data_IF_909485263134
#
_entry.id   IF_909485263134
#
_cell.length_a   1.000
_cell.length_b   1.000
_cell.length_c   1.000
_cell.angle_alpha   90.00
_cell.angle_beta   90.00
_cell.angle_gamma   90.00
#
_symmetry.space_group_name_H-M   'P 1'
#
loop_
_entity.id
_entity.type
_entity.pdbx_description
1 polymer ?
#
# COMPACT_ATOMS: atom_id res chain seq x y z
N UNK A 1 -11.12 9.22 -34.30
CA UNK A 1 -11.06 8.32 -33.02
C UNK A 1 -10.16 7.42 -33.48
N UNK A 2 -8.95 7.34 -32.10
CA UNK A 2 -8.15 6.29 -32.39
C UNK A 2 -8.32 4.96 -31.92
N UNK A 3 -7.57 3.94 -31.61
CA UNK A 3 -7.95 2.92 -31.11
C UNK A 3 -6.19 2.69 -30.04
N UNK A 4 -6.97 1.63 -28.72
CA UNK A 4 -5.70 1.25 -27.87
C UNK A 4 -5.55 -0.24 -27.91
N UNK A 5 -4.45 -0.34 -28.62
CA UNK A 5 -4.08 -1.86 -28.60
C UNK A 5 -3.19 -2.37 -27.52
N UNK A 6 -3.99 -3.31 -26.79
CA UNK A 6 -3.19 -3.85 -25.76
C UNK A 6 -2.54 -5.55 -26.51
N UNK A 7 -1.23 -5.68 -26.20
CA UNK A 7 -1.05 -7.04 -26.29
C UNK A 7 -0.11 -7.92 -25.68
N UNK A 8 -0.57 -9.16 -25.13
CA UNK A 8 0.18 -9.49 -24.20
C UNK A 8 0.71 -11.01 -24.38
N UNK A 9 2.14 -10.89 -24.65
CA UNK A 9 2.69 -11.66 -25.31
C UNK A 9 3.63 -12.88 -24.32
N UNK A 10 3.45 -12.58 -22.94
CA UNK A 10 4.29 -13.17 -22.37
C UNK A 10 3.68 -14.20 -21.33
N UNK A 11 2.57 -13.56 -20.47
CA UNK A 11 1.79 -14.19 -19.93
C UNK A 11 0.66 -13.74 -19.35
N UNK A 12 -0.34 -14.72 -18.77
CA UNK A 12 -1.58 -13.77 -18.43
C UNK A 12 -1.71 -13.06 -17.64
N UNK A 13 -2.64 -11.73 -18.20
CA UNK A 13 -2.29 -10.57 -17.80
C UNK A 13 -4.21 -10.23 -17.10
N UNK A 14 -3.73 -10.24 -15.73
CA UNK A 14 -5.09 -10.25 -14.72
C UNK A 14 -5.31 -8.49 -14.72
N UNK A 15 -6.75 -8.28 -14.49
CA UNK A 15 -7.19 -7.07 -13.92
C UNK A 15 -6.14 -6.14 -13.11
N UNK A 16 -5.29 -5.56 -13.70
CA UNK A 16 -4.33 -4.51 -13.14
C UNK A 16 -4.38 -3.22 -13.60
N UNK A 17 -4.00 -1.81 -12.90
CA UNK A 17 -4.00 -0.96 -13.50
C UNK A 17 -2.89 -0.88 -14.60
N UNK A 18 -3.80 -0.10 -15.69
CA UNK A 18 -2.53 0.49 -17.18
C UNK A 18 -2.37 1.91 -17.38
N UNK A 19 -0.93 2.15 -17.54
CA UNK A 19 -0.64 3.52 -18.25
C UNK A 19 -0.20 3.85 -19.38
N UNK A 20 -0.64 4.85 -20.20
CA UNK A 20 -0.58 5.30 -20.70
C UNK A 20 -0.06 7.18 -21.18
N UNK A 21 1.26 7.42 -21.96
CA UNK A 21 1.32 8.96 -21.81
C UNK A 21 -0.49 9.21 -22.92
N UNK A 22 -1.03 10.38 -22.64
CA UNK A 22 -2.35 10.30 -22.97
C UNK A 22 -2.50 12.08 -22.45
N UNK A 23 -3.27 12.94 -23.80
CA UNK A 23 -3.58 14.29 -22.52
C UNK A 23 -5.16 14.01 -22.55
N UNK A 24 -6.08 13.77 -23.05
CA UNK A 24 -7.84 13.83 -23.13
C UNK A 24 -8.49 12.76 -22.49
N UNK A 25 -9.40 13.21 -21.35
CA UNK A 25 -10.51 12.88 -20.88
C UNK A 25 -11.20 12.08 -22.10
N UNK A 26 -11.12 10.17 -22.19
CA UNK A 26 -12.04 9.39 -22.56
C UNK A 26 -12.70 8.47 -22.05
N UNK A 27 -13.56 7.69 -22.74
CA UNK A 27 -13.63 6.21 -22.21
C UNK A 27 -13.23 5.58 -23.27
N UNK A 28 -13.12 3.90 -22.77
CA UNK A 28 -12.66 2.79 -23.84
C UNK A 28 -13.63 2.08 -23.99
N UNK A 29 -14.08 1.79 -25.05
CA UNK A 29 -14.69 0.37 -25.12
C UNK A 29 -14.43 -1.12 -26.10
N UNK A 30 -14.37 -1.86 -25.25
CA UNK A 30 -14.06 -3.18 -25.95
C UNK A 30 -15.38 -3.84 -26.24
N UNK A 31 -15.61 -4.21 -27.26
CA UNK A 31 -16.97 -4.89 -27.62
C UNK A 31 -18.34 -4.25 -27.67
N UNK A 32 -18.94 -4.80 -26.06
CA UNK A 32 -20.02 -3.68 -25.91
C UNK A 32 -19.77 -3.09 -24.78
N UNK A 33 -18.61 -3.03 -23.79
CA UNK A 33 -18.37 -2.95 -22.37
C UNK A 33 -17.37 -1.56 -22.32
N UNK A 34 -17.77 -0.92 -21.29
CA UNK A 34 -17.53 0.37 -21.31
C UNK A 34 -16.62 0.61 -20.08
N UNK A 35 -15.62 0.74 -20.45
CA UNK A 35 -14.16 0.70 -19.45
C UNK A 35 -13.85 2.11 -19.33
N UNK A 36 -13.79 2.21 -17.83
CA UNK A 36 -13.81 3.45 -16.96
C UNK A 36 -12.15 4.08 -17.40
N UNK A 37 -11.89 5.47 -17.58
CA UNK A 37 -10.39 5.79 -17.63
C UNK A 37 -10.49 6.93 -16.94
N UNK A 38 -9.36 7.35 -16.13
CA UNK A 38 -9.11 8.37 -15.03
C UNK A 38 -7.57 8.90 -16.10
N UNK A 39 -7.46 10.28 -16.18
CA UNK A 39 -6.15 11.31 -16.20
C UNK A 39 -5.01 11.45 -14.64
N UNK A 40 -4.45 11.21 -15.08
CA UNK A 40 -3.73 11.69 -13.86
C UNK A 40 -2.00 12.46 -14.46
N UNK A 41 -1.75 13.46 -13.74
CA UNK A 41 -0.56 14.09 -14.01
C UNK A 41 0.60 14.08 -13.24
N UNK A 42 1.37 13.54 -14.07
CA UNK A 42 2.67 13.36 -13.23
C UNK A 42 3.81 14.04 -14.27
N UNK A 43 4.75 14.57 -13.38
CA UNK A 43 6.16 15.63 -14.05
C UNK A 43 5.35 16.35 -15.73
N UNK A 44 4.41 17.04 -15.10
CA UNK A 44 3.83 18.12 -16.29
C UNK A 44 3.16 17.05 -17.64
N UNK A 45 3.08 15.51 -17.45
CA UNK A 45 2.94 15.16 -18.54
C UNK A 45 1.67 14.26 -18.19
N UNK A 46 0.53 13.94 -18.53
CA UNK A 46 -1.07 13.30 -18.60
C UNK A 46 -0.95 12.20 -18.54
N UNK A 47 -1.50 11.10 -18.02
CA UNK A 47 -1.50 9.33 -18.10
C UNK A 47 -2.84 9.27 -17.99
N UNK A 48 -3.24 8.37 -19.09
CA UNK A 48 -4.35 7.67 -18.74
C UNK A 48 -3.97 6.23 -18.46
N UNK A 49 -5.23 5.72 -17.19
CA UNK A 49 -5.11 5.38 -16.32
C UNK A 49 -6.53 4.41 -16.52
N UNK A 50 -6.01 2.95 -16.51
CA UNK A 50 -7.46 1.91 -16.99
C UNK A 50 -7.18 0.66 -16.48
N UNK A 51 -8.46 0.18 -16.63
CA UNK A 51 -7.78 -1.67 -16.36
C UNK A 51 -8.76 -1.72 -17.51
N UNK A 52 -8.02 -2.89 -18.08
CA UNK A 52 -8.23 -3.47 -19.89
C UNK A 52 -8.87 -4.73 -19.06
N UNK A 53 -9.32 -5.51 -18.24
CA UNK A 53 -9.65 -6.59 -17.59
C UNK A 53 -8.63 -7.82 -17.83
N UNK A 54 -9.23 -9.19 -17.70
CA UNK A 54 -8.16 -9.86 -17.89
C UNK A 54 -7.92 -10.38 -19.53
N UNK A 55 -6.40 -10.54 -19.78
CA UNK A 55 -6.09 -10.74 -21.25
C UNK A 55 -5.17 -11.98 -21.28
N UNK A 56 -5.67 -13.00 -21.75
CA UNK A 56 -4.74 -14.30 -21.87
C UNK A 56 -3.67 -14.34 -22.64
N UNK A 57 -2.66 -15.11 -22.18
CA UNK A 57 -1.60 -15.20 -23.35
C UNK A 57 -1.61 -15.60 -24.55
N UNK A 58 -0.79 -14.62 -25.03
CA UNK A 58 -0.78 -14.73 -26.78
C UNK A 58 -2.00 -14.18 -27.39
N UNK A 59 -2.86 -13.36 -26.65
CA UNK A 59 -4.33 -12.65 -26.78
C UNK A 59 -3.54 -11.27 -26.93
N UNK A 60 -4.31 -10.79 -27.91
CA UNK A 60 -4.31 -8.75 -28.11
C UNK A 60 -5.78 -8.33 -27.67
N UNK A 61 -6.22 -7.58 -26.92
CA UNK A 61 -7.56 -6.90 -26.70
C UNK A 61 -7.06 -5.37 -27.49
N UNK A 62 -8.34 -4.99 -28.33
CA UNK A 62 -8.72 -3.59 -29.20
C UNK A 62 -9.54 -2.90 -27.95
N UNK A 63 -9.43 -1.13 -28.04
CA UNK A 63 -10.15 -0.90 -27.24
C UNK A 63 -10.81 0.15 -28.37
N UNK A 64 -11.76 0.95 -28.45
CA UNK A 64 -11.92 2.21 -28.95
C UNK A 64 -12.11 3.04 -28.25
N UNK A 65 -11.86 4.18 -28.85
CA UNK A 65 -11.61 5.41 -27.94
C UNK A 65 -13.22 6.24 -28.56
N UNK A 66 -13.49 6.70 -27.31
CA UNK A 66 -14.86 7.52 -26.93
C UNK A 66 -14.58 8.30 -26.05
N UNK A 67 -15.13 9.99 -26.79
CA UNK A 67 -15.39 11.19 -26.39
C UNK A 67 -15.90 11.06 -24.44
N UNK A 68 -15.87 11.86 -23.81
CA UNK A 68 -16.30 11.73 -22.40
C UNK A 68 -16.33 12.74 -21.84
N UNK A 69 -18.18 13.20 -21.48
CA UNK A 69 -18.28 14.23 -21.27
C UNK A 69 -18.33 14.22 -19.71
N UNK A 70 -18.84 12.76 -19.14
CA UNK A 70 -19.17 12.79 -17.73
C UNK A 70 -18.80 11.72 -17.24
N UNK A 71 -17.73 11.79 -16.03
CA UNK A 71 -17.05 10.84 -15.10
C UNK A 71 -17.78 10.50 -13.94
N UNK A 72 -18.17 9.58 -13.45
CA UNK A 72 -18.76 9.14 -12.38
C UNK A 72 -17.73 8.95 -11.15
N UNK A 73 -17.83 9.45 -10.18
CA UNK A 73 -17.03 9.27 -8.83
C UNK A 73 -16.91 7.63 -7.97
N UNK A 74 -16.71 6.74 -9.05
CA UNK A 74 -17.02 5.72 -8.47
C UNK A 74 -16.05 5.45 -6.99
N UNK A 75 -14.52 5.49 -7.36
CA UNK A 75 -13.95 6.29 -6.11
C UNK A 75 -13.91 6.99 -5.15
N UNK A 76 -15.17 7.57 -4.28
CA UNK A 76 -15.18 9.06 -3.50
C UNK A 76 -13.96 8.71 -2.51
N UNK A 77 -13.43 9.93 -2.38
CA UNK A 77 -12.37 10.20 -1.30
C UNK A 77 -13.24 12.01 -0.70
N UNK A 78 -13.56 11.62 0.31
CA UNK A 78 -14.33 12.50 0.84
C UNK A 78 -13.26 12.44 2.84
N UNK A 79 -12.96 14.01 2.55
CA UNK A 79 -12.59 14.54 3.82
C UNK A 79 -13.63 15.21 4.59
N UNK A 80 -14.02 14.26 6.10
CA UNK A 80 -14.85 14.84 7.32
C UNK A 80 -14.72 16.29 7.66
N UNK A 81 -13.47 16.72 7.66
CA UNK A 81 -13.18 17.52 8.87
C UNK A 81 -12.65 17.71 10.28
N UNK A 82 -12.99 16.06 10.47
CA UNK A 82 -12.66 15.94 11.64
C UNK A 82 -11.17 14.74 12.07
N UNK A 83 -9.96 14.77 11.34
CA UNK A 83 -9.38 13.94 11.09
C UNK A 83 -9.28 12.50 10.79
N UNK A 84 -10.14 12.79 9.70
CA UNK A 84 -10.59 11.57 8.91
C UNK A 84 -10.83 12.12 7.78
N UNK A 85 -10.44 11.19 6.31
CA UNK A 85 -10.65 11.24 5.33
C UNK A 85 -11.41 9.60 5.06
N UNK A 86 -12.42 9.64 4.55
CA UNK A 86 -13.46 8.09 3.90
C UNK A 86 -13.42 8.19 2.70
N UNK A 87 -12.97 6.78 2.11
CA UNK A 87 -12.86 6.20 0.90
C UNK A 87 -13.61 5.53 0.61
N UNK A 88 -15.09 5.61 -0.03
CA UNK A 88 -15.62 4.65 -0.69
C UNK A 88 -15.65 3.96 -1.91
N UNK A 89 -16.13 3.04 -2.56
CA UNK A 89 -16.19 2.45 -3.70
C UNK A 89 -17.64 1.78 -3.97
N UNK A 90 -18.05 2.65 -5.03
CA UNK A 90 -19.24 1.89 -5.56
C UNK A 90 -20.41 2.72 -4.05
N UNK A 91 -19.69 3.74 -3.26
CA UNK A 91 -20.53 3.81 -2.11
C UNK A 91 -20.60 3.06 -0.60
N UNK A 92 -19.57 2.24 -1.67
CA UNK A 92 -19.50 1.35 0.33
C UNK A 92 -18.04 1.58 0.99
N UNK A 93 -18.04 1.99 2.14
CA UNK A 93 -17.03 2.22 2.51
C UNK A 93 -15.92 1.54 2.31
N UNK A 94 -14.86 1.56 1.77
CA UNK A 94 -13.55 0.67 1.64
C UNK A 94 -12.52 0.97 3.01
N UNK A 95 -12.27 2.27 2.99
CA UNK A 95 -11.46 2.43 4.48
C UNK A 95 -11.57 3.93 5.02
N UNK A 96 -10.47 3.64 5.68
CA UNK A 96 -10.62 5.94 6.25
C UNK A 96 -9.15 5.86 6.87
N UNK A 97 -9.01 6.70 5.95
CA UNK A 97 -7.26 7.80 6.31
C UNK A 97 -7.80 8.63 7.41
N UNK A 98 -7.13 7.83 8.84
CA UNK A 98 -7.19 8.57 10.46
C UNK A 98 -5.88 9.23 10.64
N UNK A 99 -6.12 10.71 10.54
CA UNK A 99 -4.83 11.35 10.22
C UNK A 99 -4.96 12.59 11.53
N UNK A 100 -6.15 12.36 12.34
CA UNK A 100 -6.37 13.26 13.31
C UNK A 100 -4.86 13.69 15.00
N UNK A 101 -4.83 14.34 14.82
CA UNK A 101 -3.58 14.15 15.94
C UNK A 101 -3.79 13.80 17.60
N UNK A 102 -4.95 13.48 18.00
CA UNK A 102 -5.42 12.30 18.50
C UNK A 102 -4.45 10.89 18.38
N UNK A 103 -4.29 10.69 17.35
CA UNK A 103 -3.26 9.45 16.94
C UNK A 103 -1.93 10.12 16.72
N UNK A 104 -0.61 8.85 17.13
CA UNK A 104 0.64 9.27 16.95
C UNK A 104 1.05 9.56 15.41
N UNK A 105 0.27 8.99 14.96
CA UNK A 105 0.79 8.99 13.24
C UNK A 105 -0.50 8.52 12.46
N UNK A 106 -0.80 8.99 11.17
CA UNK A 106 -2.11 8.52 10.61
C UNK A 106 -1.46 7.09 10.43
N UNK A 107 -3.13 6.49 9.73
CA UNK A 107 -2.87 4.90 9.02
C UNK A 107 -4.78 4.63 8.57
N UNK A 108 -4.40 3.99 7.96
CA UNK A 108 -6.03 3.22 7.17
C UNK A 108 -6.64 2.24 8.44
N UNK A 109 -7.54 2.37 8.87
CA UNK A 109 -8.90 1.77 9.23
C UNK A 109 -10.13 1.98 8.99
N UNK A 110 -11.38 1.19 9.14
CA UNK A 110 -11.10 0.00 8.23
C UNK A 110 -10.27 -0.36 7.29
N UNK A 111 -10.07 -1.70 6.80
CA UNK A 111 -9.72 -1.54 5.29
C UNK A 111 -10.89 -2.85 5.06
N UNK A 112 -12.04 -2.38 4.29
CA UNK A 112 -12.42 -3.65 3.87
C UNK A 112 -12.43 -4.30 2.31
N UNK A 113 -12.57 -5.69 2.81
CA UNK A 113 -11.93 -6.71 1.41
C UNK A 113 -13.11 -7.60 1.08
N UNK A 114 -12.66 -8.76 0.69
CA UNK A 114 -13.97 -9.78 0.44
C UNK A 114 -14.84 -10.04 1.11
N UNK A 115 -16.05 -10.37 0.55
CA UNK A 115 -17.48 -10.36 1.44
C UNK A 115 -17.44 -9.14 2.83
N UNK A 116 -16.77 -8.23 2.59
CA UNK A 116 -17.06 -6.95 3.27
C UNK A 116 -16.24 -7.03 4.52
N UNK A 117 -15.37 -7.93 4.85
CA UNK A 117 -14.80 -8.55 6.05
C UNK A 117 -13.56 -7.54 6.14
N UNK A 118 -13.08 -6.74 7.57
CA UNK A 118 -12.27 -6.04 7.92
C UNK A 118 -11.10 -6.80 7.95
N UNK A 119 -9.80 -6.58 7.10
CA UNK A 119 -8.80 -7.44 7.02
C UNK A 119 -7.74 -7.05 7.79
N UNK A 120 -7.71 -5.95 8.55
CA UNK A 120 -7.04 -5.73 9.26
C UNK A 120 -7.05 -5.14 11.11
N UNK A 121 -6.29 -5.46 12.09
CA UNK A 121 -7.19 -5.54 13.50
C UNK A 121 -7.35 -3.76 13.67
N UNK A 122 -9.09 -3.87 13.97
CA UNK A 122 -9.68 -2.53 15.01
C UNK A 122 -8.39 -1.98 15.73
N UNK A 123 -8.37 -0.62 15.85
CA UNK A 123 -7.70 0.00 17.24
C UNK A 123 -8.31 -0.46 18.08
N UNK A 124 -7.28 -0.49 19.61
CA UNK A 124 -7.97 -1.05 20.54
C UNK A 124 -8.85 0.12 21.33
N UNK A 125 -9.69 0.14 21.67
CA UNK A 125 -10.95 0.59 22.04
C UNK A 125 -10.31 1.66 23.52
N UNK A 126 -10.79 2.88 24.55
CA UNK A 126 -10.32 3.27 25.67
C UNK A 126 -10.28 2.20 26.39
N UNK A 127 -9.05 2.37 27.05
CA UNK A 127 -8.66 1.24 28.22
C UNK A 127 -8.53 -0.67 27.88
N UNK A 128 -8.23 -0.63 26.74
CA UNK A 128 -7.41 -1.53 25.85
C UNK A 128 -8.47 -3.02 26.78
N UNK A 129 -10.25 -2.69 26.89
CA UNK A 129 -10.77 -4.36 27.00
C UNK A 129 -11.00 -5.32 26.42
N UNK A 130 -10.44 -5.36 25.23
CA UNK A 130 -9.73 -6.75 24.50
C UNK A 130 -8.32 -7.15 24.78
N UNK A 131 -7.90 -6.87 25.50
CA UNK A 131 -6.55 -6.82 25.85
C UNK A 131 -5.49 -7.17 24.40
N UNK A 132 -5.67 -6.19 23.49
CA UNK A 132 -4.87 -6.55 22.50
C UNK A 132 -3.24 -5.73 23.06
N UNK A 133 -2.46 -6.57 23.11
CA UNK A 133 -1.33 -6.38 22.35
C UNK A 133 -0.75 -5.36 21.63
N UNK A 134 0.44 -4.73 21.84
CA UNK A 134 0.84 -3.47 21.10
C UNK A 134 0.19 -2.46 20.29
N UNK A 135 -1.04 -1.51 21.68
CA UNK A 135 -2.20 -0.85 20.80
C UNK A 135 -2.03 0.00 20.13
N UNK A 136 -0.47 0.18 19.69
CA UNK A 136 0.17 1.27 18.94
C UNK A 136 -0.22 0.61 16.89
N UNK A 137 -0.18 -0.63 16.74
CA UNK A 137 -0.54 -1.28 16.21
C UNK A 137 -1.81 -1.26 14.88
N UNK A 138 -2.47 -0.44 14.67
CA UNK A 138 -3.76 0.33 14.30
C UNK A 138 -4.29 0.08 12.43
N UNK A 139 -3.64 -0.93 11.93
CA UNK A 139 -4.19 -1.23 10.69
C UNK A 139 -3.00 -1.16 9.64
N UNK A 140 -3.33 0.29 8.41
CA UNK A 140 -2.28 0.06 7.98
C UNK A 140 -1.15 1.47 7.87
N UNK A 141 -0.14 1.33 8.22
CA UNK A 141 0.59 2.74 8.79
C UNK A 141 2.12 2.61 8.71
N UNK A 142 2.59 4.16 8.64
CA UNK A 142 4.00 4.29 8.25
C UNK A 142 4.71 4.52 9.56
N UNK A 143 5.62 3.69 10.04
CA UNK A 143 6.55 3.65 11.24
C UNK A 143 8.43 3.43 11.22
N UNK A 144 8.76 3.90 12.13
CA UNK A 144 10.32 3.63 12.38
C UNK A 144 10.80 3.98 13.90
N UNK A 145 11.47 2.98 14.38
CA UNK A 145 11.44 2.71 15.81
C UNK A 145 12.37 3.79 16.31
N UNK A 146 13.59 4.04 15.39
CA UNK A 146 14.82 5.21 15.84
C UNK A 146 14.99 6.18 14.83
N UNK A 147 14.22 7.29 14.59
CA UNK A 147 14.95 8.25 13.42
C UNK A 147 15.77 10.07 14.52
N UNK A 148 17.10 9.98 14.03
CA UNK A 148 17.56 10.94 15.02
C UNK A 148 17.47 10.46 16.29
N UNK A 149 17.30 9.05 16.72
CA UNK A 149 17.21 9.15 18.31
C UNK A 149 16.23 9.55 18.60
N UNK A 150 14.54 9.37 18.33
CA UNK A 150 13.53 9.28 18.33
C UNK A 150 12.58 8.19 17.91
N UNK A 151 11.79 7.61 18.59
CA UNK A 151 11.41 6.34 18.39
C UNK A 151 9.64 6.91 17.98
N UNK A 152 9.73 6.59 16.27
CA UNK A 152 8.07 6.85 16.06
C UNK A 152 7.53 5.31 15.30
N UNK A 153 7.80 4.23 16.28
CA UNK A 153 7.43 3.19 15.91
C UNK A 153 6.41 3.09 17.03
N UNK A 154 6.90 2.37 18.60
CA UNK A 154 6.21 2.21 19.70
C UNK A 154 5.23 3.74 20.11
N UNK A 155 4.42 3.84 20.98
CA UNK A 155 3.86 4.79 21.89
C UNK A 155 3.99 4.63 23.46
N UNK A 156 5.37 4.55 23.36
CA UNK A 156 5.91 4.40 24.75
C UNK A 156 6.21 5.81 25.27
N UNK A 157 6.33 6.41 26.54
CA UNK A 157 6.95 7.33 27.18
C UNK A 157 8.44 7.67 26.60
N UNK A 158 7.99 9.29 25.37
CA UNK A 158 9.12 9.78 24.31
C UNK A 158 9.31 9.60 23.27
N UNK A 159 8.04 8.33 22.82
CA UNK A 159 8.00 8.80 21.21
C UNK A 159 7.74 9.97 20.34
N UNK A 160 8.09 10.02 19.48
CA UNK A 160 7.72 11.12 18.47
C UNK A 160 6.47 10.83 17.70
N UNK A 161 5.87 11.70 16.89
CA UNK A 161 4.88 11.85 16.10
C UNK A 161 5.04 11.85 14.68
N UNK A 162 3.77 11.50 13.63
CA UNK A 162 3.71 11.97 12.29
C UNK A 162 2.46 12.86 12.56
N UNK A 163 2.86 14.38 12.48
CA UNK A 163 2.06 15.00 12.28
C UNK A 163 1.34 15.80 11.01
N UNK A 164 -0.30 15.39 10.34
CA UNK A 164 -0.93 15.50 9.60
C UNK A 164 -0.38 17.74 9.29
N UNK A 165 -0.30 17.87 8.00
CA UNK A 165 0.12 19.51 8.33
C UNK A 165 -1.23 19.68 7.08
N UNK A 166 -1.27 19.07 5.85
CA UNK A 166 -2.50 19.14 5.13
C UNK A 166 -2.50 18.20 3.64
N UNK A 167 -4.00 18.46 3.09
CA UNK A 167 -3.53 17.50 1.66
C UNK A 167 -3.12 18.33 0.49
N UNK A 168 -1.95 17.71 0.03
CA UNK A 168 -1.57 18.26 -1.20
C UNK A 168 -2.68 17.99 -2.42
N UNK A 169 -3.61 16.79 -2.38
CA UNK A 169 -4.58 17.00 -3.24
C UNK A 169 -5.00 15.52 -2.33
N UNK A 170 -6.94 15.91 -2.93
CA UNK A 170 -7.77 14.53 -2.51
C UNK A 170 -8.74 14.56 -3.60
N UNK A 171 -8.53 13.49 -4.23
CA UNK A 171 -8.94 12.88 -5.95
C UNK A 171 -9.78 12.00 -5.96
N UNK A 172 -11.03 12.32 -6.08
CA UNK A 172 -12.32 10.91 -6.45
C UNK A 172 -12.43 10.79 -7.90
N UNK A 173 -12.47 9.71 -8.32
CA UNK A 173 -12.55 9.52 -9.64
C UNK A 173 -13.26 8.21 -9.89
N UNK A 174 -13.83 7.68 -11.71
CA UNK A 174 -13.79 6.16 -11.89
C UNK A 174 -13.26 5.14 -12.01
N UNK A 175 -11.55 5.03 -11.77
CA UNK A 175 -10.62 4.33 -12.31
C UNK A 175 -10.09 4.40 -10.12
N UNK A 176 -9.79 5.64 -9.99
CA UNK A 176 -8.98 5.36 -8.57
C UNK A 176 -9.58 6.54 -7.98
N UNK A 177 -9.10 6.36 -6.62
CA UNK A 177 -9.34 7.61 -5.76
C UNK A 177 -7.66 8.18 -5.11
N UNK A 178 -7.48 8.97 -5.06
CA UNK A 178 -6.02 9.37 -4.12
C UNK A 178 -6.35 10.26 -3.19
N UNK A 179 -5.25 9.86 -1.99
CA UNK A 179 -5.04 10.87 -0.87
C UNK A 179 -3.53 11.04 -0.99
N UNK A 180 -2.89 11.96 -1.19
CA UNK A 180 -1.55 13.06 -1.38
C UNK A 180 -1.46 13.90 0.23
N UNK A 181 -1.09 13.48 0.90
CA UNK A 181 -0.60 14.08 2.26
C UNK A 181 0.59 14.82 2.33
N UNK A 182 0.96 15.67 3.29
CA UNK A 182 1.63 16.41 3.61
C UNK A 182 1.73 16.24 5.29
N UNK A 183 3.03 15.39 6.23
CA UNK A 183 3.03 15.33 7.45
C UNK A 183 4.68 15.74 7.72
N UNK A 184 4.70 15.88 8.83
CA UNK A 184 5.91 16.42 9.44
C UNK A 184 5.96 14.92 10.73
N UNK A 185 7.29 14.45 11.01
CA UNK A 185 7.26 13.94 11.90
C UNK A 185 8.46 14.43 12.68
N UNK A 186 7.80 14.68 14.33
CA UNK A 186 8.15 14.94 14.85
C UNK A 186 9.11 14.29 16.18
N UNK A 187 10.06 15.22 16.82
CA UNK A 187 10.43 14.32 18.41
C UNK A 187 9.32 14.48 19.38
N UNK A 188 9.63 14.08 20.83
CA UNK A 188 8.85 14.33 21.48
C UNK A 188 8.63 15.34 22.31
N UNK A 189 9.24 16.50 21.76
CA UNK A 189 9.30 17.94 22.12
C UNK A 189 8.54 18.55 21.38
N UNK A 190 7.57 17.82 20.13
CA UNK A 190 7.67 18.58 18.94
C UNK A 190 8.84 19.22 17.65
N UNK A 191 9.46 18.88 17.88
CA UNK A 191 10.58 19.65 16.96
C UNK A 191 10.79 18.73 15.77
N UNK A 192 10.93 19.02 14.40
CA UNK A 192 10.58 18.78 13.37
C UNK A 192 12.05 18.06 12.99
N UNK A 193 11.77 16.75 12.80
CA UNK A 193 12.81 15.50 12.08
C UNK A 193 13.18 15.51 10.51
N UNK A 194 11.64 15.18 10.27
CA UNK A 194 11.68 15.08 8.36
C UNK A 194 10.30 15.00 8.02
N UNK A 195 10.40 15.38 6.94
CA UNK A 195 8.97 15.72 5.92
C UNK A 195 8.76 14.51 5.60
N UNK A 196 7.58 14.23 5.04
CA UNK A 196 6.86 12.98 4.40
C UNK A 196 5.27 13.42 3.99
N UNK A 197 5.82 13.15 2.46
CA UNK A 197 4.86 13.17 1.75
C UNK A 197 4.03 11.49 1.40
N UNK A 198 3.09 11.51 1.77
CA UNK A 198 2.38 10.08 1.53
C UNK A 198 1.22 10.40 0.49
N UNK A 199 1.52 9.14 -1.02
CA UNK A 199 0.18 8.80 -1.91
C UNK A 199 -0.29 7.63 -1.43
N UNK A 200 -1.49 7.76 -1.44
CA UNK A 200 -2.05 6.58 -1.45
C UNK A 200 -3.16 6.77 -3.10
N UNK A 201 -2.89 5.83 -3.49
CA UNK A 201 -4.55 5.69 -4.13
C UNK A 201 -4.45 4.23 -4.14
N UNK A 202 -6.12 3.78 -4.44
CA UNK A 202 -7.20 3.05 -4.31
C UNK A 202 -7.88 2.81 -5.62
N UNK A 203 -7.50 1.89 -6.07
CA UNK A 203 -8.46 1.71 -7.95
C UNK A 203 -9.83 0.81 -7.26
N UNK A 204 -10.68 1.15 -8.38
CA UNK A 204 -12.20 0.66 -8.56
C UNK A 204 -12.13 -1.15 -9.20
N UNK A 205 -11.60 -1.50 -7.81
CA UNK A 205 -11.81 -3.29 -8.18
C UNK A 205 -12.74 -3.70 -7.45
N UNK A 206 -13.28 -5.13 -7.93
CA UNK A 206 -14.50 -5.70 -7.42
C UNK A 206 -14.13 -6.13 -6.04
N UNK A 207 -15.36 -6.05 -5.05
CA UNK A 207 -15.02 -6.77 -3.43
C UNK A 207 -14.09 -7.70 -3.43
N UNK A 208 -13.77 -9.00 -4.37
CA UNK A 208 -13.15 -9.86 -4.20
C UNK A 208 -11.61 -9.83 -4.31
N UNK A 209 -11.35 -8.35 -4.98
CA UNK A 209 -10.05 -7.82 -4.31
C UNK A 209 -9.42 -6.60 -4.52
N UNK A 210 -8.31 -5.48 -4.04
CA UNK A 210 -8.29 -4.47 -3.81
C UNK A 210 -6.89 -3.68 -3.77
N UNK A 211 -7.02 -3.07 -4.75
CA UNK A 211 -5.46 -2.20 -5.30
C UNK A 211 -5.31 -1.16 -4.41
N UNK A 212 -3.97 -0.77 -3.42
CA UNK A 212 -3.57 0.34 -2.86
C UNK A 212 -2.11 0.39 -3.06
N UNK A 213 -1.89 1.44 -3.79
CA UNK A 213 -0.99 1.86 -4.09
C UNK A 213 -0.57 2.99 -3.06
N UNK A 214 0.59 2.31 -2.58
CA UNK A 214 1.42 3.51 -1.30
C UNK A 214 2.70 3.99 -1.62
N UNK A 215 2.95 4.96 -1.46
CA UNK A 215 4.20 5.81 -1.95
C UNK A 215 4.74 6.76 -0.81
N UNK A 216 5.59 6.59 -0.14
CA UNK A 216 6.07 6.92 0.04
C UNK A 216 7.46 7.90 0.32
N UNK A 217 7.68 9.48 0.41
CA UNK A 217 8.47 10.45 0.16
C UNK A 217 8.92 10.49 1.19
N UNK A 218 9.98 10.87 1.64
CA UNK A 218 10.89 11.25 3.21
C UNK A 218 11.82 12.03 2.96
N UNK A 219 12.06 13.45 2.98
CA UNK A 219 13.08 14.50 3.11
C UNK A 219 13.06 14.72 3.87
N UNK A 220 15.25 15.10 4.12
CA UNK A 220 15.13 15.29 4.95
C UNK A 220 15.94 17.31 4.96
N UNK A 221 14.54 17.32 5.55
CA UNK A 221 14.22 19.16 5.33
C UNK A 221 15.34 20.18 6.64
N UNK A 222 15.37 19.66 7.48
CA UNK A 222 16.02 19.85 8.93
C UNK A 222 17.37 19.92 8.56
N UNK A 223 18.34 19.12 8.49
CA UNK A 223 19.62 18.18 8.77
C UNK A 223 19.43 16.75 8.02
N UNK A 224 20.62 15.81 8.29
CA UNK A 224 20.40 14.79 7.63
C UNK A 224 19.36 13.70 8.60
N UNK A 225 19.05 13.00 7.99
CA UNK A 225 18.06 12.01 9.14
C UNK A 225 18.59 10.50 8.70
N UNK A 226 19.13 9.78 10.37
CA UNK A 226 19.41 8.71 10.41
C UNK A 226 18.18 7.61 10.68
N UNK A 227 18.10 7.12 10.39
CA UNK A 227 17.59 6.02 10.30
C UNK A 227 18.02 4.41 10.73
N UNK A 228 18.48 4.21 12.20
CA UNK A 228 18.86 3.57 13.07
C UNK A 228 18.26 1.96 12.55
N UNK A 229 19.42 1.06 12.92
CA UNK A 229 19.32 -0.51 12.70
C UNK A 229 18.45 -0.96 13.73
N UNK A 230 16.84 -1.31 13.21
CA UNK A 230 16.24 -2.04 14.31
C UNK A 230 15.04 -3.17 13.74
N UNK A 231 14.70 -4.34 13.87
CA UNK A 231 13.73 -4.55 13.80
C UNK A 231 12.00 -3.51 13.69
N UNK A 232 12.34 -2.92 14.60
CA UNK A 232 10.68 -1.82 14.36
C UNK A 232 11.18 -0.75 13.49
N UNK A 233 11.74 -1.14 12.41
CA UNK A 233 11.90 -0.11 11.36
C UNK A 233 11.14 -0.33 9.80
N UNK A 234 9.98 -0.85 10.11
CA UNK A 234 9.51 -1.47 8.86
C UNK A 234 8.65 -0.51 8.41
N UNK A 235 8.51 0.44 7.72
CA UNK A 235 8.00 1.80 6.93
C UNK A 235 6.47 1.38 7.05
N UNK A 236 6.37 0.35 5.82
CA UNK A 236 4.95 0.27 5.43
C UNK A 236 4.49 -1.27 5.87
N UNK A 237 3.60 -0.71 7.33
CA UNK A 237 3.42 -1.76 8.36
C UNK A 237 1.96 -2.13 7.94
N UNK A 238 1.38 -3.38 8.30
CA UNK A 238 0.29 -4.05 8.41
C UNK A 238 0.20 -4.90 9.57
N UNK A 239 -0.81 -4.50 10.63
CA UNK A 239 -1.48 -5.69 11.48
C UNK A 239 -2.87 -6.34 10.68
N UNK A 240 -3.19 -7.25 10.63
CA UNK A 240 -4.21 -7.94 9.84
C UNK A 240 -5.03 -8.70 11.05
N UNK A 241 -6.48 -8.64 10.82
CA UNK A 241 -7.40 -8.88 11.43
C UNK A 241 -6.92 -10.24 12.12
N UNK A 242 -7.48 -10.14 13.57
CA UNK A 242 -6.81 -11.41 14.67
C UNK A 242 -7.09 -12.68 14.00
N UNK A 243 -8.66 -12.94 13.35
CA UNK A 243 -8.75 -14.38 12.83
C UNK A 243 -7.93 -15.03 11.90
N UNK A 244 -7.29 -14.12 10.92
CA UNK A 244 -6.36 -14.17 10.15
C UNK A 244 -4.86 -14.35 10.40
N UNK A 245 -4.37 -14.18 11.85
CA UNK A 245 -3.11 -14.40 12.00
C UNK A 245 -2.68 -15.61 12.76
N UNK A 246 -1.08 -15.99 12.65
CA UNK A 246 -0.83 -17.21 12.46
C UNK A 246 -1.05 -18.08 13.96
N UNK A 247 -1.84 -17.57 14.66
CA UNK A 247 -1.84 -18.17 15.61
C UNK A 247 -3.71 -18.93 15.34
N UNK A 248 -4.48 -18.23 15.05
CA UNK A 248 -5.23 -18.36 14.51
C UNK A 248 -5.77 -19.49 13.18
N UNK A 249 -4.55 -20.01 12.41
CA UNK A 249 -4.25 -20.69 11.33
C UNK A 249 -4.06 -19.67 10.10
N UNK A 250 -3.88 -18.75 10.64
CA UNK A 250 -3.23 -18.17 9.04
C UNK A 250 -1.82 -18.39 8.69
N UNK A 251 -1.12 -18.10 7.49
CA UNK A 251 -0.53 -18.37 6.46
C UNK A 251 0.17 -17.23 6.10
N UNK A 252 1.57 -17.23 6.77
CA UNK A 252 2.54 -16.03 5.99
C UNK A 252 3.22 -16.84 4.75
N UNK A 253 3.18 -16.32 3.49
CA UNK A 253 4.05 -17.11 2.70
C UNK A 253 5.35 -15.99 1.88
N UNK A 254 5.84 -16.28 1.15
CA UNK A 254 6.97 -15.52 0.79
C UNK A 254 7.34 -15.75 -0.58
N UNK A 255 8.23 -14.89 -1.20
CA UNK A 255 8.12 -15.36 -2.69
C UNK A 255 9.06 -16.40 -3.08
N UNK A 256 9.82 -16.57 -2.37
CA UNK A 256 10.97 -17.92 -2.42
C UNK A 256 10.75 -19.06 -1.66
N UNK A 257 8.96 -18.85 -1.67
CA UNK A 257 8.49 -20.10 -1.15
C UNK A 257 8.37 -20.49 0.14
N UNK A 258 8.99 -19.69 1.14
CA UNK A 258 9.31 -19.48 3.04
C UNK A 258 7.24 -19.82 2.97
N UNK A 259 7.63 -20.62 4.16
CA UNK A 259 5.80 -20.69 4.97
C UNK A 259 6.02 -20.23 6.48
N UNK A 260 5.46 -19.33 6.84
CA UNK A 260 5.03 -18.98 8.38
C UNK A 260 5.87 -17.99 9.01
N UNK A 261 6.25 -17.96 10.24
CA UNK A 261 6.97 -16.48 10.81
C UNK A 261 8.25 -17.41 10.88
N UNK A 262 8.90 -18.21 10.74
CA UNK A 262 9.81 -19.01 11.05
C UNK A 262 11.01 -19.08 9.19
N UNK A 263 10.14 -18.73 8.60
CA UNK A 263 11.10 -18.98 7.21
C UNK A 263 11.10 -17.44 6.56
N UNK A 264 9.79 -16.57 7.01
CA UNK A 264 9.67 -15.25 6.44
C UNK A 264 10.45 -14.39 7.51
N UNK A 265 10.34 -14.79 8.81
CA UNK A 265 10.84 -13.76 9.41
C UNK A 265 12.60 -13.45 8.58
N UNK A 266 12.44 -11.86 8.93
CA UNK A 266 14.06 -11.68 8.66
C UNK A 266 14.76 -11.86 7.18
N UNK A 267 13.51 -12.51 6.32
CA UNK A 267 14.30 -13.27 4.76
C UNK A 267 13.60 -12.05 4.05
N UNK A 268 14.88 -12.21 2.51
CA UNK A 268 14.67 -11.61 1.65
C UNK A 268 13.25 -11.91 0.52
N UNK A 269 12.53 -11.08 -0.34
CA UNK A 269 11.08 -11.59 -0.96
C UNK A 269 10.79 -10.36 -1.49
N UNK A 270 10.52 -10.94 -2.97
CA UNK A 270 10.21 -9.81 -3.43
C UNK A 270 8.54 -9.28 -3.33
N UNK A 271 7.48 -10.07 -2.76
CA UNK A 271 6.50 -10.02 -1.82
C UNK A 271 6.34 -11.18 -0.70
N UNK A 272 5.22 -10.57 0.05
CA UNK A 272 5.22 -11.03 1.27
C UNK A 272 3.81 -11.49 1.42
N UNK A 273 2.88 -12.43 1.74
CA UNK A 273 1.30 -12.75 1.66
C UNK A 273 1.19 -13.27 3.32
N UNK A 274 -0.10 -12.49 3.75
CA UNK A 274 -0.72 -12.96 4.59
C UNK A 274 -1.77 -13.24 4.95
N UNK A 275 -2.39 -14.52 4.62
CA UNK A 275 -4.23 -15.11 4.29
C UNK A 275 -4.38 -16.04 5.50
N UNK A 276 -5.89 -16.00 5.91
CA UNK A 276 -6.37 -16.99 6.21
C UNK A 276 -8.03 -17.11 6.39
N UNK A 277 -8.66 -17.60 7.56
CA UNK A 277 -9.98 -16.78 7.57
C UNK A 277 -10.39 -15.69 8.47
N UNK A 278 -11.49 -14.94 7.98
CA UNK A 278 -12.30 -14.03 8.63
C UNK A 278 -13.84 -14.36 8.40
N UNK A 279 -14.33 -15.27 9.96
CA UNK A 279 -16.14 -15.36 10.14
C UNK A 279 -16.03 -16.52 8.77
N UNK A 280 -15.50 -17.08 8.84
CA UNK A 280 -15.26 -18.49 7.75
C UNK A 280 -14.93 -18.20 6.13
N UNK A 281 -14.52 -16.58 5.86
CA UNK A 281 -14.40 -16.20 4.14
C UNK A 281 -12.97 -16.36 4.32
N UNK A 282 -12.28 -17.08 3.68
CA UNK A 282 -10.83 -17.17 3.06
C UNK A 282 -10.21 -15.88 2.18
N UNK A 283 -9.19 -14.87 2.71
CA UNK A 283 -8.75 -13.89 2.12
C UNK A 283 -7.50 -13.40 2.87
N UNK A 284 -7.03 -12.75 2.19
CA UNK A 284 -5.51 -12.34 2.23
C UNK A 284 -5.22 -10.98 1.95
N UNK A 285 -4.42 -10.94 2.90
CA UNK A 285 -3.28 -9.55 2.21
C UNK A 285 -1.65 -9.49 1.79
N UNK A 286 -1.88 -8.95 0.62
CA UNK A 286 0.26 -9.46 0.34
C UNK A 286 0.84 -7.47 0.01
N UNK A 287 1.97 -7.30 0.04
CA UNK A 287 2.57 -6.51 -0.45
C UNK A 287 3.61 -6.95 -0.74
N UNK A 288 3.66 -6.13 -1.81
CA UNK A 288 4.64 -5.86 -3.14
C UNK A 288 5.52 -4.88 -3.15
N UNK A 289 6.59 -5.71 -3.38
CA UNK A 289 7.96 -4.26 -3.34
C UNK A 289 8.74 -4.09 -4.92
N UNK A 290 9.22 -2.83 -4.53
CA UNK A 290 9.02 -2.25 -5.91
C UNK A 290 10.66 -2.60 -6.06
N UNK A 291 11.53 -3.27 -7.51
CA UNK A 291 12.39 -3.27 -7.88
C UNK A 291 13.81 -1.74 -6.92
N UNK A 292 13.36 -0.66 -7.84
CA UNK A 292 13.83 0.55 -7.21
C UNK A 292 13.28 1.13 -5.66
N UNK A 293 12.99 0.06 -4.79
CA UNK A 293 13.06 0.74 -3.17
C UNK A 293 14.57 0.48 -2.93
N UNK A 294 15.10 1.01 -1.62
CA UNK A 294 16.14 0.99 -1.31
C UNK A 294 16.32 -0.79 -0.76
N UNK A 295 17.33 -1.40 -0.91
CA UNK A 295 18.09 -2.87 -0.61
C UNK A 295 17.07 -3.82 -1.14
N UNK A 296 16.23 -3.64 -2.46
CA UNK A 296 15.65 -4.19 -3.11
C UNK A 296 16.39 -5.63 -3.42
N UNK A 297 15.25 -7.01 -3.36
CA UNK A 297 14.20 -7.04 -2.47
C UNK A 297 14.35 -6.73 -1.17
N UNK A 298 13.72 -6.10 -0.30
CA UNK A 298 13.23 -5.89 1.20
C UNK A 298 13.62 -6.61 1.91
N UNK A 299 13.61 -7.23 3.10
CA UNK A 299 13.52 -7.78 4.22
C UNK A 299 12.41 -7.87 4.98
N UNK A 300 11.33 -8.80 5.73
CA UNK A 300 10.50 -9.02 6.15
C UNK A 300 10.50 -9.35 7.58
N UNK A 301 9.56 -7.98 7.79
CA UNK A 301 9.71 -8.28 9.90
C UNK A 301 7.99 -8.65 9.61
N UNK A 302 7.79 -9.93 9.84
CA UNK A 302 6.70 -10.64 9.56
C UNK A 302 6.45 -11.26 11.43
N UNK A 303 5.47 -11.64 12.09
CA UNK A 303 5.25 -12.60 13.24
C UNK A 303 3.84 -13.09 12.95
N UNK A 304 3.66 -14.66 13.75
CA UNK A 304 2.34 -14.71 14.13
C UNK A 304 1.31 -14.31 14.58
N UNK A 305 1.92 -13.01 15.20
CA UNK A 305 0.48 -12.81 15.92
C UNK A 305 -0.02 -11.45 14.44
N UNK A 306 0.11 -11.84 13.27
CA UNK A 306 -0.27 -10.32 12.42
C UNK A 306 0.18 -9.37 12.07
N UNK A 307 1.61 -9.30 13.15
CA UNK A 307 2.28 -7.92 12.21
C UNK A 307 3.02 -8.36 10.81
N UNK A 308 2.90 -8.03 9.27
CA UNK A 308 4.06 -7.92 8.60
C UNK A 308 4.17 -6.79 7.80
N UNK A 309 5.84 -6.21 7.55
CA UNK A 309 6.31 -5.16 7.26
C UNK A 309 7.27 -5.24 6.25
N UNK A 310 7.41 -4.63 5.21
CA UNK A 310 8.70 -4.57 4.57
C UNK A 310 9.89 -3.37 5.53
N UNK A 311 10.42 -3.90 5.81
CA UNK A 311 11.64 -3.70 6.58
C UNK A 311 12.99 -3.93 6.15
N UNK A 312 13.77 -2.94 5.24
CA UNK A 312 15.21 -2.83 5.06
C UNK A 312 16.49 -2.54 6.15
N UNK A 313 15.74 -2.06 6.77
CA UNK A 313 16.65 -1.30 8.29
C UNK A 313 17.01 -2.65 9.26
N UNK A 314 16.40 -3.46 9.64
CA UNK A 314 16.67 -4.09 11.27
C UNK A 314 17.83 -5.49 10.88
N UNK A 315 19.04 -5.12 9.80
CA UNK A 315 19.71 -6.29 9.55
C UNK A 315 20.35 -6.90 10.57
N UNK A 316 21.02 -6.27 11.61
CA UNK A 316 21.70 -6.90 13.05
C UNK A 316 20.82 -7.71 13.45
N UNK A 317 19.51 -7.52 13.71
CA UNK A 317 18.59 -8.49 13.97
C UNK A 317 18.04 -9.63 13.02
N UNK A 318 17.88 -9.21 11.76
CA UNK A 318 17.59 -10.29 10.98
C UNK A 318 18.79 -11.55 10.83
N UNK A 319 19.88 -11.35 10.83
CA UNK A 319 21.18 -11.48 10.82
C UNK A 319 21.59 -12.32 12.05
N UNK A 320 21.09 -11.65 13.06
CA UNK A 320 21.43 -12.26 14.18
C UNK A 320 22.99 -11.53 14.96
N UNK A 321 23.59 -10.74 14.51
CA UNK A 321 24.70 -10.28 14.32
C UNK A 321 24.99 -8.56 14.38
N UNK A 322 25.47 -8.44 15.40
CA UNK A 322 25.35 -6.83 15.40
C UNK A 322 26.37 -5.84 15.17
N UNK A 323 27.14 -6.59 14.34
CA UNK A 323 28.30 -6.16 13.45
C UNK A 323 27.54 -5.72 11.37
N UNK A 324 26.30 -6.60 11.79
CA UNK A 324 25.47 -6.02 10.34
C UNK A 324 24.62 -4.77 11.17
N UNK A 325 24.63 -3.45 9.81
CA UNK A 325 23.23 -2.93 10.02
C UNK A 325 23.08 -2.03 8.78
N UNK A 326 21.89 -2.48 9.30
CA UNK A 326 20.47 -1.83 8.03
C UNK A 326 20.53 -0.08 8.24
N UNK A 327 21.55 0.34 9.48
CA UNK A 327 21.08 1.62 9.66
C UNK A 327 21.19 2.46 8.27
N UNK A 328 20.45 3.79 7.78
CA UNK A 328 21.08 4.48 6.73
C UNK A 328 20.73 5.79 6.66
N UNK A 329 21.24 7.05 6.30
CA UNK A 329 21.49 8.35 6.72
C UNK A 329 20.82 8.81 5.38
N UNK A 330 20.08 9.40 5.01
CA UNK A 330 18.89 10.56 4.22
C UNK A 330 20.09 11.69 4.47
N UNK A 331 20.97 12.00 3.33
CA UNK A 331 21.91 13.52 3.48
C UNK A 331 20.76 14.71 3.65
N UNK A 332 21.00 15.96 3.98
CA UNK A 332 20.21 17.07 3.85
C UNK A 332 19.93 17.59 2.63
N UNK A 333 18.92 17.98 2.34
CA UNK A 333 18.18 18.36 0.83
C UNK A 333 18.00 17.12 0.57
N UNK A 334 18.26 15.69 0.53
CA UNK A 334 17.69 14.63 -0.23
C UNK A 334 16.26 14.18 0.09
N UNK A 335 15.83 12.96 -0.54
CA UNK A 335 14.69 12.58 -0.54
C UNK A 335 15.46 11.19 -0.66
N UNK A 336 14.38 10.34 0.55
CA UNK A 336 14.29 8.77 0.21
C UNK A 336 12.28 8.16 -0.61
N UNK A 337 12.20 7.87 -1.80
CA UNK A 337 11.58 7.71 -2.06
C UNK A 337 11.04 5.98 -2.32
N UNK A 338 10.04 5.39 -1.85
CA UNK A 338 9.53 4.36 -1.52
C UNK A 338 8.12 3.78 -2.04
N UNK A 339 7.89 2.67 -3.26
CA UNK A 339 6.41 2.43 -3.17
C UNK A 339 6.18 1.16 -3.31
N UNK A 340 5.52 0.97 -2.96
CA UNK A 340 4.50 -0.12 -2.30
C UNK A 340 2.82 -0.53 -2.93
N UNK A 341 2.84 -2.30 -3.73
CA UNK A 341 1.23 -2.24 -3.83
C UNK A 341 1.16 -2.96 -2.83
N UNK A 342 -0.08 -2.93 -2.03
CA UNK A 342 -0.79 -3.44 -1.26
C UNK A 342 -2.14 -4.17 -2.20
N UNK A 343 -2.10 -5.81 -2.35
CA UNK A 343 -3.15 -6.38 -3.01
C UNK A 343 -4.08 -7.19 -1.72
N UNK A 344 -4.94 -7.07 -2.35
CA UNK A 344 -6.26 -7.45 -0.76
C UNK A 344 -7.01 -8.08 -1.70
N UNK A 345 -7.15 -9.60 -1.55
CA UNK A 345 -7.81 -10.71 -2.20
C UNK A 345 -8.63 -11.83 -1.52
N UNK A 346 -9.37 -12.34 -2.35
CA UNK A 346 -10.07 -14.02 -1.80
C UNK A 346 -9.06 -14.72 -1.63
N UNK A 347 -9.63 -15.85 -1.01
CA UNK A 347 -8.84 -16.72 -0.91
C UNK A 347 -7.60 -16.91 -0.50
N UNK A 348 -6.20 -18.02 -0.50
CA UNK A 348 -5.27 -17.98 0.02
C UNK A 348 -3.87 -17.34 -0.83
N UNK A 349 -2.85 -17.48 -0.71
CA UNK A 349 -1.88 -16.64 -1.86
C UNK A 349 -1.87 -17.78 -3.29
N UNK A 350 -1.81 -19.37 -3.14
CA UNK A 350 -1.81 -19.60 -4.60
C UNK A 350 -3.11 -19.77 -5.11
N UNK A 351 -4.74 -19.89 -4.84
CA UNK A 351 -5.40 -19.18 -5.15
C UNK A 351 -5.88 -18.00 -5.41
N UNK A 352 -5.08 -17.07 -5.29
CA UNK A 352 -5.10 -15.36 -5.72
C UNK A 352 -3.90 -15.04 -6.66
N UNK A 353 -3.32 -16.48 -7.10
CA UNK A 353 -2.37 -15.86 -8.28
C UNK A 353 -1.19 -15.15 -7.49
N UNK A 354 -0.69 -15.34 -6.25
CA UNK A 354 0.00 -13.79 -5.84
C UNK A 354 1.45 -13.60 -6.58
N UNK A 355 1.94 -14.62 -6.89
CA UNK A 355 3.30 -14.40 -8.04
C UNK A 355 2.51 -14.03 -9.21
N UNK A 356 1.60 -14.07 -10.27
CA UNK A 356 1.10 -13.63 -11.32
C UNK A 356 1.01 -12.04 -11.47
N UNK A 357 0.38 -11.44 -9.95
CA UNK A 357 0.10 -10.57 -9.64
C UNK A 357 1.26 -9.64 -9.49
N UNK A 358 2.21 -9.64 -8.96
CA UNK A 358 3.46 -9.27 -8.45
C UNK A 358 4.31 -9.42 -10.25
N UNK A 359 3.86 -10.51 -11.03
CA UNK A 359 4.76 -10.39 -12.66
C UNK A 359 4.02 -9.30 -13.47
N UNK A 360 2.17 -8.78 -12.85
CA UNK A 360 1.42 -8.31 -13.59
C UNK A 360 1.74 -6.71 -13.30
N UNK A 361 2.12 -6.75 -12.13
CA UNK A 361 2.53 -5.62 -11.11
C UNK A 361 4.06 -4.96 -11.91
N UNK A 362 4.71 -5.50 -11.95
CA UNK A 362 6.15 -5.07 -12.69
C UNK A 362 6.37 -4.73 -14.17
N UNK A 363 5.44 -5.95 -14.82
CA UNK A 363 5.80 -5.80 -16.44
C UNK A 363 3.90 -5.94 -16.58
N UNK A 364 4.14 -4.63 -16.80
CA UNK A 364 2.55 -4.55 -17.74
C UNK A 364 2.87 -4.94 -19.21
N UNK A 365 1.75 -5.70 -19.93
CA UNK A 365 1.67 -5.69 -21.73
C UNK A 365 1.74 -4.59 -21.94
N UNK A 366 2.17 -4.57 -23.62
CA UNK A 366 3.23 -3.56 -24.51
C UNK A 366 1.28 -2.97 -24.72
N UNK A 367 0.88 -1.27 -24.90
CA UNK A 367 0.20 -0.83 -24.95
C UNK A 367 0.51 0.30 -26.41
N UNK A 368 0.05 0.16 -27.52
CA UNK A 368 -0.05 0.85 -28.74
C UNK A 368 -1.20 1.31 -29.00
N UNK A 369 -1.06 2.85 -29.31
CA UNK A 369 -1.82 3.82 -29.79
C UNK A 369 -1.62 3.94 -31.06
N UNK A 370 -3.42 3.81 -31.82
CA UNK A 370 -3.11 3.26 -33.40
C UNK A 370 -4.31 4.80 -34.40
#
# INVERSE_FOLDING_TARGET
MGKIIIKNEKRDFYNFPLKIEFEEKIFLRSEKEKVFTQIEEEDRKKFLIFFPGFIEKDKEVEFEIEKADVFPEVVKVKDNGNGKVDVFINETLFTTYNYGNENARPFLNPVIGPEGKNMVRKPASPGNPEKFDHIHHRGIWVAHGDVNGTDNWSELEGHGKTIHKKFISLVSGPVFGKIHALSDWVDNKGRKILEEERIIKIYNMPMESRIIDHIIILRATETEVVFKDTKESGLLSIRVNPEMEGRNKGLIKNSFGGEGEKECWGKRAFWCDYSGEIEGVKCGISIFDWPYNLRYPTYWHVRDYGLFSANFFGLSDFYGDKKISGTYILPYGDELKLFYRIYIHSGNCEEAKIKEKYLNFLYPPEITLK
#
